data_IF_712451642133
#
_entry.id   IF_712451642133
#
_cell.length_a   1.000
_cell.length_b   1.000
_cell.length_c   1.000
_cell.angle_alpha   90.00
_cell.angle_beta   90.00
_cell.angle_gamma   90.00
#
_symmetry.space_group_name_H-M   'P 1'
#
loop_
_entity.id
_entity.type
_entity.pdbx_description
1 polymer ?
#
# COMPACT_ATOMS: atom_id res chain seq x y z
N UNK A 1 27.01 30.08 58.64
CA UNK A 1 25.62 29.70 59.54
C UNK A 1 25.04 29.03 58.51
N UNK A 2 25.10 27.84 58.88
CA UNK A 2 23.93 27.04 58.46
C UNK A 2 23.74 26.75 56.72
N UNK A 3 24.15 25.92 56.43
CA UNK A 3 23.71 24.30 56.38
C UNK A 3 21.82 23.84 56.14
N UNK A 4 22.39 22.99 55.43
CA UNK A 4 21.23 21.96 55.06
C UNK A 4 21.03 21.16 53.47
N UNK A 5 21.63 19.93 54.00
CA UNK A 5 21.01 18.61 53.75
C UNK A 5 20.07 18.08 52.40
N UNK A 6 20.81 17.10 51.78
CA UNK A 6 20.72 16.58 50.64
C UNK A 6 19.93 15.48 50.84
N UNK A 7 18.21 15.57 50.68
CA UNK A 7 17.37 14.54 50.64
C UNK A 7 17.85 13.91 50.26
N UNK A 8 17.61 12.03 50.40
CA UNK A 8 17.52 10.66 49.41
C UNK A 8 16.03 10.74 49.02
N UNK A 9 15.85 10.73 47.38
CA UNK A 9 14.78 10.67 46.95
C UNK A 9 14.55 9.39 46.37
N UNK A 10 13.92 8.47 47.58
CA UNK A 10 13.28 7.39 47.77
C UNK A 10 12.29 7.20 45.91
N UNK A 11 13.72 6.24 45.37
CA UNK A 11 13.26 5.21 43.88
C UNK A 11 11.53 4.80 44.15
N UNK A 12 10.57 5.23 44.55
CA UNK A 12 9.38 4.60 44.34
C UNK A 12 9.05 3.87 42.69
N UNK A 13 9.26 2.60 43.09
CA UNK A 13 8.74 1.84 41.84
C UNK A 13 7.44 1.53 42.00
N UNK A 14 7.02 2.38 40.85
CA UNK A 14 5.54 2.14 40.43
C UNK A 14 5.67 0.87 39.51
N UNK A 15 4.82 -0.29 40.19
CA UNK A 15 4.80 -1.27 39.09
C UNK A 15 4.20 -1.30 37.88
N UNK A 16 4.80 -1.23 36.73
CA UNK A 16 4.05 -1.57 35.96
C UNK A 16 3.32 -2.58 36.09
N UNK A 17 1.79 -2.66 36.26
CA UNK A 17 1.10 -3.53 35.83
C UNK A 17 1.32 -4.26 34.37
N UNK A 18 1.13 -5.18 34.20
CA UNK A 18 1.89 -6.05 32.85
C UNK A 18 0.25 -5.65 32.40
N UNK A 19 0.37 -4.76 30.84
CA UNK A 19 -0.45 -4.44 30.55
C UNK A 19 -1.10 -5.96 30.02
N UNK A 20 -2.27 -6.43 30.33
CA UNK A 20 -2.82 -7.91 29.52
C UNK A 20 -2.43 -7.39 28.25
N UNK A 21 -1.43 -8.36 27.65
CA UNK A 21 -1.12 -8.17 25.96
C UNK A 21 -2.70 -9.22 25.70
N UNK A 22 -3.29 -9.08 25.22
CA UNK A 22 -4.55 -9.23 24.54
C UNK A 22 -3.88 -10.98 23.88
N UNK A 23 -3.65 -11.97 25.01
CA UNK A 23 -3.76 -13.82 24.27
C UNK A 23 -4.55 -13.97 23.22
N UNK A 24 -3.71 -13.83 21.81
CA UNK A 24 -4.42 -14.48 20.57
C UNK A 24 -4.59 -16.34 20.45
N UNK A 25 -5.62 -16.78 20.05
CA UNK A 25 -5.07 -17.91 20.56
C UNK A 25 -6.06 -18.21 21.77
N UNK A 26 -5.65 -19.61 22.31
CA UNK A 26 -6.85 -20.22 23.41
C UNK A 26 -8.18 -20.57 22.79
N UNK A 27 -9.20 -20.42 23.38
CA UNK A 27 -10.92 -21.29 22.97
C UNK A 27 -11.13 -19.71 22.48
N UNK A 28 -12.16 -19.91 21.13
CA UNK A 28 -12.10 -18.26 20.59
C UNK A 28 -13.37 -17.91 21.75
N UNK A 29 -14.74 -18.70 22.15
CA UNK A 29 -15.40 -18.00 22.76
C UNK A 29 -14.53 -16.94 24.39
N UNK A 30 -13.19 -17.62 24.73
CA UNK A 30 -13.17 -16.97 25.85
C UNK A 30 -11.98 -15.69 25.26
N UNK A 31 -11.26 -15.82 24.29
CA UNK A 31 -11.11 -14.64 23.45
C UNK A 31 -11.73 -13.02 22.90
N UNK A 32 -13.16 -13.63 22.56
CA UNK A 32 -14.12 -12.81 22.38
C UNK A 32 -14.51 -12.45 23.87
N UNK A 33 -14.85 -12.99 24.98
CA UNK A 33 -15.15 -12.50 26.17
C UNK A 33 -14.06 -11.61 26.78
N UNK A 34 -12.65 -11.78 26.19
CA UNK A 34 -11.49 -10.74 26.26
C UNK A 34 -12.03 -9.83 25.63
N UNK A 35 -11.85 -9.39 24.31
CA UNK A 35 -12.77 -8.38 23.64
C UNK A 35 -13.58 -7.63 23.77
N UNK A 36 -14.77 -7.99 24.85
CA UNK A 36 -15.73 -7.41 25.45
C UNK A 36 -15.53 -7.10 26.78
N UNK A 37 -15.05 -7.17 27.32
CA UNK A 37 -14.70 -6.67 28.79
C UNK A 37 -13.65 -5.90 28.63
N UNK A 38 -12.47 -6.05 27.15
CA UNK A 38 -11.33 -4.91 26.78
C UNK A 38 -12.35 -3.69 26.35
N UNK A 39 -13.27 -3.71 25.59
CA UNK A 39 -14.24 -2.40 24.42
C UNK A 39 -14.81 -1.94 25.90
N UNK A 40 -15.58 -2.72 26.86
CA UNK A 40 -16.20 -2.01 28.04
C UNK A 40 -14.88 -1.06 28.90
N UNK A 41 -13.82 -1.35 29.07
CA UNK A 41 -13.17 -0.81 29.76
C UNK A 41 -12.41 0.76 28.17
N UNK A 42 -12.71 0.49 27.24
CA UNK A 42 -12.65 1.60 26.32
C UNK A 42 -13.14 2.68 26.19
N UNK A 43 -14.79 2.24 26.98
CA UNK A 43 -15.76 3.26 27.11
C UNK A 43 -16.85 2.65 26.31
N UNK A 44 -17.00 1.69 25.57
CA UNK A 44 -18.17 1.11 24.84
C UNK A 44 -19.15 1.08 25.89
N UNK A 45 -20.26 1.41 25.77
CA UNK A 45 -21.75 0.71 26.25
C UNK A 45 -21.61 -0.62 26.15
N UNK A 46 -21.92 -1.53 27.36
CA UNK A 46 -22.34 -3.36 27.52
C UNK A 46 -23.21 -3.57 26.21
N UNK A 47 -24.53 -2.82 26.21
CA UNK A 47 -25.59 -3.47 25.36
C UNK A 47 -25.11 -3.17 23.80
N UNK A 48 -23.99 -2.26 23.42
CA UNK A 48 -23.44 -2.00 22.05
C UNK A 48 -22.60 -3.18 21.68
N UNK A 49 -21.78 -3.28 22.75
CA UNK A 49 -20.35 -4.71 23.10
C UNK A 49 -21.63 -5.79 23.04
N UNK A 50 -22.35 -6.02 23.15
CA UNK A 50 -22.91 -7.39 23.64
C UNK A 50 -23.87 -7.52 22.01
N UNK A 51 -24.60 -6.63 21.56
CA UNK A 51 -24.89 -6.47 20.22
C UNK A 51 -23.92 -7.24 18.89
N UNK A 52 -22.46 -6.37 19.18
CA UNK A 52 -21.88 -6.27 17.84
C UNK A 52 -20.98 -7.85 18.11
N UNK A 53 -20.37 -8.32 19.19
CA UNK A 53 -20.03 -9.67 19.42
C UNK A 53 -21.44 -10.92 19.31
N UNK A 54 -22.37 -10.64 19.20
CA UNK A 54 -23.50 -11.82 19.35
C UNK A 54 -23.86 -12.76 18.93
N UNK A 55 -23.34 -12.26 16.46
CA UNK A 55 -22.74 -13.05 15.84
C UNK A 55 -21.14 -13.47 15.41
N UNK A 56 -20.16 -13.39 16.66
CA UNK A 56 -19.33 -13.70 16.45
C UNK A 56 -18.96 -14.96 16.63
N UNK A 57 -18.39 -15.50 14.94
CA UNK A 57 -17.12 -16.81 14.81
C UNK A 57 -16.12 -16.90 14.06
N UNK A 58 -15.42 -17.95 14.28
CA UNK A 58 -14.27 -18.08 13.49
C UNK A 58 -14.91 -18.16 11.79
N UNK A 59 -14.22 -18.10 11.22
CA UNK A 59 -14.32 -18.37 9.43
C UNK A 59 -13.02 -18.79 8.77
N UNK A 60 -13.03 -20.33 8.74
CA UNK A 60 -11.99 -21.13 7.91
C UNK A 60 -11.52 -20.92 6.57
N UNK A 61 -12.54 -20.03 5.99
CA UNK A 61 -11.94 -19.42 4.55
C UNK A 61 -11.09 -18.55 4.90
N UNK A 62 -11.49 -17.18 6.04
CA UNK A 62 -10.51 -16.20 6.27
C UNK A 62 -8.78 -16.82 6.30
N UNK A 63 -8.82 -17.88 6.95
CA UNK A 63 -7.60 -18.64 6.97
C UNK A 63 -7.32 -19.19 5.97
N UNK A 64 -7.93 -19.70 5.28
CA UNK A 64 -7.21 -20.23 4.28
C UNK A 64 -6.85 -19.11 2.71
N UNK A 65 -7.38 -18.04 3.19
CA UNK A 65 -7.08 -16.79 2.27
C UNK A 65 -5.45 -16.39 2.69
N UNK A 66 -5.79 -16.57 4.23
CA UNK A 66 -4.55 -15.97 4.87
C UNK A 66 -3.13 -16.20 4.71
N UNK A 67 -3.53 -17.86 4.58
CA UNK A 67 -2.39 -19.21 4.69
C UNK A 67 -2.01 -19.09 2.47
N UNK A 68 -3.11 -18.64 2.00
CA UNK A 68 -2.53 -18.19 0.25
C UNK A 68 -1.56 -18.12 0.00
N UNK A 69 -0.82 -18.50 -0.54
CA UNK A 69 0.71 -17.88 -1.22
C UNK A 69 0.90 -17.51 -2.46
N UNK A 70 0.75 -16.55 -2.69
CA UNK A 70 1.44 -15.80 -3.95
C UNK A 70 0.88 -15.45 -5.46
N UNK A 71 0.78 -13.92 -5.50
CA UNK A 71 0.67 -13.24 -6.94
C UNK A 71 1.20 -11.98 -6.60
N UNK A 72 2.92 -11.72 -6.92
CA UNK A 72 3.52 -10.78 -7.30
C UNK A 72 4.70 -10.87 -7.76
N UNK A 73 5.28 -12.35 -9.05
CA UNK A 73 6.70 -12.35 -9.49
C UNK A 73 6.20 -11.98 -11.40
N UNK A 74 5.46 -11.35 -11.49
CA UNK A 74 5.31 -10.99 -12.65
C UNK A 74 6.40 -9.32 -13.15
N UNK A 75 6.94 -9.74 -14.52
CA UNK A 75 7.62 -8.65 -14.42
C UNK A 75 7.01 -7.14 -14.67
N UNK A 76 6.85 -5.99 -14.72
CA UNK A 76 6.21 -5.04 -14.81
C UNK A 76 5.64 -4.87 -15.90
N UNK A 77 6.02 -5.07 -17.52
CA UNK A 77 5.40 -4.88 -18.44
C UNK A 77 3.85 -5.74 -18.73
N UNK A 78 4.75 -7.24 -18.56
CA UNK A 78 3.31 -8.08 -18.06
C UNK A 78 2.12 -8.00 -17.08
N UNK A 79 2.76 -7.15 -15.91
CA UNK A 79 1.89 -7.40 -15.11
C UNK A 79 0.80 -6.02 -15.11
N UNK A 80 1.62 -5.15 -15.80
CA UNK A 80 0.60 -3.83 -16.28
C UNK A 80 0.07 -3.95 -17.62
N UNK A 81 0.19 -4.95 -18.71
CA UNK A 81 -0.38 -4.88 -19.62
C UNK A 81 -2.09 -6.39 -19.25
N UNK A 82 -1.15 -6.81 -18.27
CA UNK A 82 -2.68 -7.64 -17.80
C UNK A 82 -3.58 -6.76 -17.15
N UNK A 83 -3.30 -6.15 -16.11
CA UNK A 83 -3.96 -4.76 -15.23
C UNK A 83 -4.61 -3.75 -16.11
N UNK A 84 -4.15 -3.38 -16.74
CA UNK A 84 -4.63 -2.04 -17.64
C UNK A 84 -5.20 -2.50 -18.96
N UNK A 85 -6.63 -3.30 -19.01
CA UNK A 85 -7.06 -3.75 -19.77
C UNK A 85 -8.18 -2.33 -20.63
N UNK A 86 -8.87 -2.00 -21.99
CA UNK A 86 -9.07 -1.40 -22.77
C UNK A 86 -10.37 -1.38 -22.10
N UNK A 87 -10.66 -2.23 -21.32
CA UNK A 87 -12.01 -1.48 -20.78
C UNK A 87 -12.20 -1.57 -19.50
N UNK A 88 -10.84 -1.93 -18.82
CA UNK A 88 -10.95 -0.78 -17.13
C UNK A 88 -10.86 0.58 -17.78
N UNK A 89 -9.84 0.95 -18.65
CA UNK A 89 -9.45 2.47 -18.61
C UNK A 89 -11.27 3.03 -19.56
N UNK A 90 -11.64 2.24 -20.41
CA UNK A 90 -13.10 3.04 -20.71
C UNK A 90 -14.42 3.45 -19.37
N UNK A 91 -14.20 2.29 -18.60
CA UNK A 91 -15.10 1.81 -17.90
C UNK A 91 -14.20 3.19 -16.76
N UNK A 92 -12.79 3.18 -16.36
CA UNK A 92 -12.32 4.60 -15.24
C UNK A 92 -12.73 5.74 -16.26
N UNK A 93 -12.83 6.03 -17.60
CA UNK A 93 -12.91 7.27 -18.25
C UNK A 93 -14.54 7.55 -17.62
N UNK A 94 -15.96 6.75 -17.85
CA UNK A 94 -17.24 6.66 -17.91
C UNK A 94 -17.33 6.92 -16.05
N UNK A 95 -16.67 6.35 -14.81
CA UNK A 95 -16.56 6.65 -13.33
C UNK A 95 -16.07 8.10 -12.89
N UNK A 96 -14.95 8.50 -13.83
CA UNK A 96 -14.45 10.18 -14.06
C UNK A 96 -15.52 10.84 -14.26
N UNK A 97 -15.95 10.55 -15.76
CA UNK A 97 -17.22 11.66 -15.67
C UNK A 97 -18.44 11.52 -15.11
N UNK A 98 -18.97 10.69 -14.59
CA UNK A 98 -20.00 10.05 -13.41
C UNK A 98 -19.92 10.91 -12.35
N UNK A 99 -18.80 10.51 -11.44
CA UNK A 99 -18.71 11.47 -10.76
C UNK A 99 -17.33 13.10 -10.36
N UNK A 100 -17.58 13.37 -11.34
CA UNK A 100 -16.68 14.38 -11.89
C UNK A 100 -16.84 15.49 -10.71
N UNK A 101 -17.75 15.62 -10.09
CA UNK A 101 -17.72 16.60 -9.23
C UNK A 101 -17.50 16.27 -7.79
N UNK A 102 -17.37 15.05 -7.56
CA UNK A 102 -17.10 14.63 -6.13
C UNK A 102 -15.00 14.13 -6.42
N UNK A 103 -14.64 14.04 -7.90
CA UNK A 103 -13.75 14.41 -8.14
C UNK A 103 -12.41 15.82 -7.91
N UNK A 104 -13.73 16.65 -8.81
CA UNK A 104 -13.59 17.90 -8.77
C UNK A 104 -13.33 19.06 -6.70
N UNK A 105 -14.17 17.97 -5.93
CA UNK A 105 -14.31 18.27 -4.60
C UNK A 105 -12.55 18.20 -4.05
N UNK A 106 -12.48 16.86 -4.30
CA UNK A 106 -11.01 15.74 -3.97
C UNK A 106 -10.20 16.96 -4.32
N UNK A 107 -9.53 16.74 -5.83
CA UNK A 107 -8.61 17.78 -6.48
C UNK A 107 -8.88 19.45 -5.66
N UNK A 108 -9.57 19.83 -5.34
CA UNK A 108 -9.68 21.37 -4.84
C UNK A 108 -9.24 20.93 -3.25
N UNK A 109 -9.74 20.25 -2.54
CA UNK A 109 -9.49 19.76 -1.04
C UNK A 109 -7.60 19.48 -0.77
N UNK A 110 -7.33 18.14 -1.56
CA UNK A 110 -6.57 17.71 -1.01
C UNK A 110 -5.31 17.29 -2.42
N UNK A 111 -5.53 18.08 -3.79
CA UNK A 111 -5.00 17.90 -4.69
C UNK A 111 -4.25 16.37 -5.23
N UNK A 112 -5.22 15.89 -4.18
CA UNK A 112 -5.07 14.02 -5.51
C UNK A 112 -5.89 14.11 -6.93
N UNK A 113 -5.36 13.88 -8.02
CA UNK A 113 -5.75 14.13 -8.97
C UNK A 113 -7.02 12.68 -9.05
N UNK A 114 -7.78 12.98 -10.13
CA UNK A 114 -8.96 12.03 -10.65
C UNK A 114 -8.27 10.72 -10.87
N UNK A 115 -7.23 10.54 -11.94
CA UNK A 115 -6.39 9.50 -12.32
C UNK A 115 -6.14 9.04 -11.23
N UNK A 116 -5.55 9.13 -9.91
CA UNK A 116 -4.88 8.11 -9.19
C UNK A 116 -5.92 8.01 -8.32
N UNK A 117 -6.95 8.19 -7.89
CA UNK A 117 -8.16 7.75 -7.37
C UNK A 117 -8.66 6.56 -8.39
N UNK A 118 -8.78 6.87 -9.55
CA UNK A 118 -9.40 6.22 -10.32
C UNK A 118 -8.64 4.61 -10.54
N UNK A 119 -7.40 4.89 -10.98
CA UNK A 119 -6.16 3.52 -10.57
C UNK A 119 -6.37 3.16 -9.69
N UNK A 120 -6.49 3.36 -8.25
CA UNK A 120 -6.06 2.39 -7.42
C UNK A 120 -8.31 2.02 -7.26
N UNK A 121 -9.49 2.69 -6.83
CA UNK A 121 -11.03 2.14 -7.10
C UNK A 121 -10.94 0.80 -8.32
N UNK A 122 -9.86 0.88 -9.24
CA UNK A 122 -10.09 0.11 -10.61
C UNK A 122 -9.19 -1.20 -9.97
N UNK A 123 -7.92 -1.15 -9.03
CA UNK A 123 -7.34 -2.26 -9.14
C UNK A 123 -7.83 -2.91 -7.72
N UNK A 124 -8.42 -1.84 -6.54
CA UNK A 124 -9.33 -2.53 -5.19
C UNK A 124 -10.32 -3.42 -5.59
N UNK A 125 -11.09 -2.75 -6.44
CA UNK A 125 -12.49 -3.47 -6.34
C UNK A 125 -13.03 -3.79 -8.22
N UNK A 126 -12.28 -3.26 -9.11
CA UNK A 126 -12.84 -3.00 -10.59
C UNK A 126 -13.92 -2.00 -10.30
N UNK A 127 -13.69 -0.95 -9.62
CA UNK A 127 -15.22 0.61 -9.52
C UNK A 127 -16.28 0.03 -8.97
N UNK A 128 -16.09 -1.10 -7.77
CA UNK A 128 -17.01 -1.46 -6.75
C UNK A 128 -17.64 -2.93 -7.16
N UNK A 129 -17.13 -3.39 -8.46
CA UNK A 129 -17.92 -4.54 -9.05
C UNK A 129 -17.47 -6.05 -7.97
N UNK A 130 -16.44 -5.57 -7.28
CA UNK A 130 -15.44 -7.00 -6.41
C UNK A 130 -15.11 -6.53 -5.01
N UNK A 131 -16.02 -6.19 -4.36
CA UNK A 131 -15.86 -5.92 -2.81
C UNK A 131 -15.68 -6.85 -1.88
N UNK A 132 -15.31 -7.89 -2.48
CA UNK A 132 -15.07 -9.20 -1.16
C UNK A 132 -16.97 -9.47 -0.39
N UNK A 133 -16.94 -10.45 -0.04
CA UNK A 133 -17.80 -10.92 0.64
C UNK A 133 -17.71 -11.83 1.94
N UNK A 134 -16.28 -11.69 2.23
CA UNK A 134 -16.23 -12.06 4.14
C UNK A 134 -16.83 -10.97 4.62
N UNK A 135 -17.60 -11.81 5.83
CA UNK A 135 -18.28 -10.69 6.53
C UNK A 135 -16.96 -10.34 7.55
N UNK A 136 -16.97 -8.70 7.49
CA UNK A 136 -15.85 -8.16 8.01
C UNK A 136 -15.08 -8.47 9.70
N UNK A 137 -16.13 -8.55 10.10
CA UNK A 137 -16.31 -8.53 12.13
C UNK A 137 -15.82 -9.79 12.37
N UNK A 138 -16.21 -11.20 11.73
CA UNK A 138 -15.74 -12.19 11.66
C UNK A 138 -14.03 -12.31 11.13
N UNK A 139 -13.80 -11.98 10.02
CA UNK A 139 -12.33 -12.01 9.74
C UNK A 139 -11.35 -11.24 10.50
N UNK A 140 -12.00 -9.95 11.03
CA UNK A 140 -10.63 -9.66 11.81
C UNK A 140 -10.95 -9.90 13.29
N UNK A 141 -11.56 -10.57 13.68
CA UNK A 141 -11.69 -12.21 14.72
C UNK A 141 -11.06 -12.81 14.67
N UNK A 142 -10.85 -13.48 13.57
CA UNK A 142 -10.24 -14.83 13.26
C UNK A 142 -9.07 -14.27 13.02
N UNK A 143 -8.43 -13.40 12.55
CA UNK A 143 -7.33 -13.23 12.20
C UNK A 143 -6.55 -12.42 13.34
N UNK A 144 -7.67 -12.13 13.84
CA UNK A 144 -6.72 -11.55 15.57
C UNK A 144 -6.70 -13.17 16.08
N UNK A 145 -7.21 -13.77 16.44
CA UNK A 145 -7.44 -14.95 17.22
C UNK A 145 -6.13 -15.82 16.92
N UNK A 146 -5.97 -15.77 15.58
CA UNK A 146 -4.96 -16.86 14.65
C UNK A 146 -3.38 -16.32 15.13
N UNK A 147 -3.29 -15.64 15.81
CA UNK A 147 -1.78 -15.56 17.01
C UNK A 147 -0.52 -14.79 15.20
N UNK A 148 -0.91 -15.14 14.05
CA UNK A 148 -0.06 -14.48 13.01
C UNK A 148 0.47 -13.48 13.09
N UNK A 149 -0.84 -12.57 12.86
CA UNK A 149 -0.18 -11.08 12.79
C UNK A 149 -1.55 -10.04 13.86
N UNK A 150 -1.78 -10.58 15.50
CA UNK A 150 -2.70 -10.16 15.95
C UNK A 150 -2.60 -8.20 16.39
N UNK A 151 -1.66 -8.16 16.45
CA UNK A 151 -1.26 -6.33 16.69
C UNK A 151 -1.87 -5.72 15.78
N UNK A 152 -1.97 -6.31 14.06
CA UNK A 152 -2.85 -5.85 13.25
C UNK A 152 -3.93 -5.58 12.95
N UNK A 153 -4.89 -6.54 13.37
CA UNK A 153 -6.25 -7.24 13.71
C UNK A 153 -7.01 -6.63 14.75
N UNK A 154 -6.65 -6.81 15.82
CA UNK A 154 -6.74 -6.08 16.76
C UNK A 154 -7.57 -4.73 17.41
N UNK A 155 -6.77 -3.89 16.57
CA UNK A 155 -7.06 -2.32 16.78
C UNK A 155 -8.45 -2.65 15.69
N UNK A 156 -8.55 -2.82 14.64
CA UNK A 156 -9.33 -2.76 14.13
C UNK A 156 -10.63 -3.48 14.14
N UNK A 157 -10.58 -4.41 14.98
CA UNK A 157 -12.24 -5.18 15.91
C UNK A 157 -12.66 -4.02 17.15
N UNK A 158 -11.64 -3.21 17.34
CA UNK A 158 -12.64 -1.77 18.55
C UNK A 158 -12.89 -0.88 17.46
N UNK A 159 -12.38 -0.50 15.94
CA UNK A 159 -12.52 0.62 15.35
C UNK A 159 -13.89 -0.01 14.55
N UNK A 160 -13.85 -1.29 14.41
CA UNK A 160 -15.18 -1.67 13.93
C UNK A 160 -16.49 -1.53 14.75
N UNK A 161 -16.00 -2.00 15.93
CA UNK A 161 -17.30 -1.69 16.98
C UNK A 161 -17.52 -0.34 17.06
N UNK A 162 -16.25 0.84 17.28
CA UNK A 162 -17.02 2.21 16.96
C UNK A 162 -17.81 2.32 16.21
N UNK A 163 -17.39 2.06 14.88
CA UNK A 163 -17.96 2.61 13.71
C UNK A 163 -19.53 1.61 13.72
N UNK A 164 -19.89 0.40 14.29
CA UNK A 164 -21.14 -0.14 14.42
C UNK A 164 -21.72 0.79 15.65
N UNK A 165 -21.23 1.64 16.65
CA UNK A 165 -21.76 2.65 17.75
C UNK A 165 -22.34 3.79 16.73
N UNK A 166 -21.79 4.17 16.27
CA UNK A 166 -21.82 5.39 14.98
C UNK A 166 -22.51 5.02 13.77
N UNK A 167 -23.31 3.36 13.84
CA UNK A 167 -24.59 3.39 12.68
C UNK A 167 -23.49 3.03 11.24
N UNK A 168 -22.47 3.15 10.74
CA UNK A 168 -21.60 3.26 9.68
C UNK A 168 -21.18 1.79 9.88
N UNK A 169 -21.64 1.03 10.66
CA UNK A 169 -21.20 -0.70 10.66
C UNK A 169 -22.13 -1.55 10.81
N UNK A 170 -22.47 -2.60 10.15
CA UNK A 170 -23.22 -3.45 10.58
C UNK A 170 -22.56 -5.34 10.85
N UNK A 171 -22.54 -5.94 12.13
CA UNK A 171 -21.63 -6.96 12.57
C UNK A 171 -22.17 -8.22 11.74
N UNK A 172 -23.15 -8.36 11.10
CA UNK A 172 -23.69 -9.50 10.49
C UNK A 172 -23.85 -9.05 9.39
N UNK A 173 -23.64 -7.98 8.58
CA UNK A 173 -23.95 -7.46 7.16
C UNK A 173 -23.06 -6.72 6.28
N UNK A 174 -21.84 -6.42 7.35
CA UNK A 174 -20.97 -5.49 6.81
C UNK A 174 -19.56 -7.02 6.02
N UNK A 175 -19.68 -6.60 4.45
CA UNK A 175 -18.66 -7.18 3.96
C UNK A 175 -17.55 -6.80 3.32
N UNK A 176 -16.28 -7.36 3.44
CA UNK A 176 -15.14 -7.24 2.61
C UNK A 176 -14.01 -7.90 2.00
N UNK A 177 -12.79 -7.79 2.10
CA UNK A 177 -11.53 -8.50 2.09
C UNK A 177 -11.84 -9.50 2.69
N UNK A 178 -10.66 -10.42 3.05
CA UNK A 178 -10.75 -11.67 4.09
C UNK A 178 -9.98 -10.32 4.93
N UNK A 179 -9.04 -10.19 4.83
CA UNK A 179 -7.88 -9.07 5.68
C UNK A 179 -8.76 -8.29 6.42
N UNK A 180 -10.02 -7.90 6.03
CA UNK A 180 -11.12 -7.12 6.84
C UNK A 180 -11.04 -5.51 5.82
N UNK A 181 -10.27 -5.41 4.89
CA UNK A 181 -10.81 -4.15 4.50
C UNK A 181 -12.14 -4.06 3.42
N UNK A 182 -13.04 -2.64 3.84
CA UNK A 182 -14.57 -2.63 3.36
C UNK A 182 -14.10 -1.85 2.27
N UNK A 183 -15.49 -2.34 1.14
CA UNK A 183 -16.00 -1.38 0.29
C UNK A 183 -14.78 -1.31 -0.90
N UNK A 184 -15.57 -0.02 -1.87
CA UNK A 184 -14.97 0.46 -3.32
C UNK A 184 -12.92 0.81 -2.98
N UNK A 185 -12.69 1.05 -1.87
CA UNK A 185 -11.22 1.44 -1.71
C UNK A 185 -10.47 0.58 -0.35
N UNK A 186 -10.86 -0.41 -0.07
CA UNK A 186 -10.58 -1.19 0.69
C UNK A 186 -9.94 -0.61 1.73
N UNK A 187 -10.53 0.01 2.43
CA UNK A 187 -9.83 0.51 3.79
C UNK A 187 -10.05 -0.56 5.13
N UNK A 188 -9.10 -0.36 6.07
CA UNK A 188 -9.71 -1.32 7.27
C UNK A 188 -10.42 0.07 7.97
N UNK A 189 -11.23 -0.76 9.03
CA UNK A 189 -12.10 0.33 10.13
C UNK A 189 -11.29 1.24 10.50
N UNK A 190 -10.17 1.55 10.97
CA UNK A 190 -9.79 1.83 11.87
C UNK A 190 -9.39 3.24 10.89
N UNK A 191 -9.05 3.31 9.79
CA UNK A 191 -8.87 4.21 8.59
C UNK A 191 -9.94 4.91 7.85
N UNK A 192 -11.19 4.11 8.54
CA UNK A 192 -12.66 4.47 7.95
C UNK A 192 -12.87 5.67 9.35
N UNK A 193 -12.66 5.25 10.48
CA UNK A 193 -12.93 6.54 11.46
C UNK A 193 -11.49 7.61 11.08
N UNK A 194 -10.72 7.51 10.99
CA UNK A 194 -9.85 8.49 10.22
C UNK A 194 -10.40 9.54 9.30
N UNK A 195 -10.23 8.54 8.44
CA UNK A 195 -10.33 9.29 7.39
C UNK A 195 -11.68 9.27 6.67
N UNK A 196 -12.23 8.79 6.72
CA UNK A 196 -14.20 8.47 6.60
C UNK A 196 -14.73 10.10 6.12
N UNK A 197 -15.16 9.94 4.94
CA UNK A 197 -16.06 11.27 4.87
C UNK A 197 -17.73 11.13 4.48
N UNK A 198 -17.99 11.65 4.71
CA UNK A 198 -19.59 11.51 3.99
C UNK A 198 -19.55 12.49 3.03
N UNK A 199 -20.08 11.76 2.04
CA UNK A 199 -19.17 12.52 0.47
C UNK A 199 -20.95 12.94 0.16
N UNK A 200 -21.92 12.13 0.11
CA UNK A 200 -23.03 12.10 -0.57
C UNK A 200 -24.24 13.17 0.36
N UNK A 201 -23.44 13.53 1.64
CA UNK A 201 -24.43 13.89 2.83
C UNK A 201 -25.84 13.55 3.14
N UNK A 202 -25.84 12.49 3.49
CA UNK A 202 -27.06 11.28 4.06
C UNK A 202 -26.25 11.24 5.65
N UNK A 203 -25.44 11.68 6.15
CA UNK A 203 -25.17 11.70 7.29
C UNK A 203 -24.51 10.08 8.14
N UNK A 204 -24.36 9.62 7.05
CA UNK A 204 -23.45 8.43 7.22
C UNK A 204 -22.19 7.76 5.92
N UNK A 205 -21.05 7.21 6.76
CA UNK A 205 -20.08 6.94 5.60
C UNK A 205 -20.23 5.37 5.24
N UNK A 206 -20.50 5.00 4.11
CA UNK A 206 -20.90 3.92 3.60
C UNK A 206 -20.20 3.58 2.02
N UNK A 207 -18.99 3.15 2.44
CA UNK A 207 -17.88 2.89 1.23
C UNK A 207 -18.14 1.82 0.44
N UNK A 208 -19.12 1.14 1.02
CA UNK A 208 -19.90 -0.50 -0.41
C UNK A 208 -20.89 0.46 -0.83
N UNK A 209 -21.51 1.14 -0.75
CA UNK A 209 -22.59 1.17 -1.54
C UNK A 209 -22.39 3.16 -2.57
N UNK A 210 -21.65 3.64 -1.36
CA UNK A 210 -21.77 5.49 -2.02
C UNK A 210 -20.04 5.48 -2.46
N UNK A 211 -20.06 5.54 -3.41
CA UNK A 211 -18.95 6.16 -4.64
C UNK A 211 -18.69 7.50 -3.75
N UNK A 212 -19.62 8.72 -3.89
CA UNK A 212 -19.20 9.81 -3.37
C UNK A 212 -17.96 9.55 -2.22
N UNK A 213 -18.75 8.61 -0.98
CA UNK A 213 -18.17 8.32 0.53
C UNK A 213 -17.00 7.93 0.30
N UNK A 214 -16.57 6.55 -0.75
CA UNK A 214 -15.54 5.64 -1.31
C UNK A 214 -14.46 6.98 -1.84
N UNK A 215 -14.99 7.72 -2.54
CA UNK A 215 -14.02 8.51 -3.28
C UNK A 215 -13.12 9.51 -2.46
N UNK A 216 -13.89 10.41 -1.50
CA UNK A 216 -13.76 11.16 -0.77
C UNK A 216 -12.90 10.71 0.24
N UNK A 217 -13.15 9.39 0.95
CA UNK A 217 -12.71 9.00 1.86
C UNK A 217 -11.19 8.73 1.43
N UNK A 218 -11.29 8.00 0.14
CA UNK A 218 -9.61 7.79 -0.52
C UNK A 218 -8.82 8.88 -0.77
N UNK A 219 -9.71 10.39 -1.20
CA UNK A 219 -8.69 11.26 -1.15
C UNK A 219 -8.18 11.63 0.22
N UNK A 220 -9.12 12.03 0.80
CA UNK A 220 -8.38 12.36 2.20
C UNK A 220 -7.32 11.32 2.84
N UNK A 221 -7.75 9.98 2.57
CA UNK A 221 -6.74 9.10 3.51
C UNK A 221 -5.15 9.07 2.38
N UNK A 222 -5.29 9.50 1.09
CA UNK A 222 -3.83 9.55 0.31
C UNK A 222 -3.28 10.78 0.79
N UNK A 223 -3.80 12.32 1.09
CA UNK A 223 -3.99 13.22 1.77
C UNK A 223 -2.70 13.15 3.20
N UNK A 224 -3.51 12.43 4.13
CA UNK A 224 -2.89 11.78 5.11
C UNK A 224 -1.62 11.18 5.63
N UNK A 225 -1.71 10.16 4.31
CA UNK A 225 -0.48 9.43 4.17
C UNK A 225 0.65 10.53 3.34
N UNK A 226 0.30 11.54 3.33
CA UNK A 226 1.51 12.62 2.93
C UNK A 226 1.56 13.00 1.43
N UNK A 227 0.55 12.91 0.60
CA UNK A 227 -0.06 13.35 -0.98
C UNK A 227 0.34 15.39 -0.63
N UNK A 228 1.09 15.60 -1.10
CA UNK A 228 1.61 17.13 -1.80
C UNK A 228 1.08 17.40 -2.77
N UNK A 229 -0.23 18.56 -2.56
CA UNK A 229 -1.02 18.85 -3.75
C UNK A 229 -0.50 19.51 -4.68
N UNK A 230 -0.93 19.39 -6.09
CA UNK A 230 -0.43 19.95 -7.35
C UNK A 230 0.61 19.12 -7.43
N UNK A 231 1.54 18.63 -6.98
CA UNK A 231 3.14 17.83 -7.49
C UNK A 231 2.56 16.30 -8.31
N UNK A 232 3.04 16.25 -9.44
CA UNK A 232 3.53 14.80 -10.14
C UNK A 232 3.50 13.73 -9.39
N UNK A 233 3.30 12.66 -9.86
CA UNK A 233 4.15 11.36 -8.80
C UNK A 233 4.54 10.44 -10.05
N UNK A 234 4.51 10.60 -11.55
CA UNK A 234 5.01 9.41 -12.48
C UNK A 234 5.65 10.25 -13.96
N UNK A 235 6.05 10.49 -14.40
CA UNK A 235 6.50 10.38 -15.54
C UNK A 235 7.31 9.51 -16.24
N UNK A 236 6.87 9.53 -17.69
CA UNK A 236 7.94 8.86 -18.23
C UNK A 236 9.04 9.46 -19.09
N UNK A 237 10.43 8.97 -19.23
CA UNK A 237 11.48 9.27 -19.69
C UNK A 237 11.61 8.78 -20.89
N UNK A 238 13.03 9.38 -21.61
CA UNK A 238 13.74 8.65 -22.17
C UNK A 238 15.40 8.40 -21.93
N UNK A 239 15.89 7.62 -21.74
CA UNK A 239 17.11 7.75 -21.08
C UNK A 239 18.24 7.89 -21.96
N UNK A 240 19.61 8.84 -21.84
CA UNK A 240 20.72 8.36 -22.81
C UNK A 240 21.11 6.66 -23.04
N UNK A 241 22.21 6.54 -24.12
CA UNK A 241 22.82 5.21 -24.29
C UNK A 241 23.95 4.90 -22.95
N UNK A 242 24.75 6.01 -22.99
CA UNK A 242 26.11 5.84 -21.61
C UNK A 242 25.45 6.72 -20.21
N UNK A 243 24.40 6.52 -20.22
CA UNK A 243 24.06 6.87 -18.65
C UNK A 243 24.40 6.00 -17.74
N UNK A 244 24.85 6.90 -16.09
CA UNK A 244 25.46 6.27 -15.35
C UNK A 244 24.51 5.39 -14.15
N UNK A 245 23.99 4.27 -14.72
CA UNK A 245 22.93 3.51 -14.34
C UNK A 245 23.22 3.33 -12.69
N UNK A 246 24.10 3.97 -12.04
CA UNK A 246 24.14 3.22 -10.76
C UNK A 246 23.53 4.65 -9.99
N UNK A 247 23.03 5.48 -10.68
CA UNK A 247 22.13 6.87 -10.19
C UNK A 247 20.95 6.52 -10.06
N UNK A 248 20.57 4.96 -10.57
CA UNK A 248 19.21 5.20 -10.64
C UNK A 248 18.79 4.55 -9.45
N UNK A 249 17.05 3.90 -9.52
CA UNK A 249 16.22 4.05 -7.81
C UNK A 249 15.92 4.52 -7.38
N UNK A 250 15.38 4.09 -5.82
CA UNK A 250 14.52 5.34 -5.03
C UNK A 250 15.70 5.68 -3.84
N UNK A 251 16.60 5.39 -3.75
CA UNK A 251 17.63 5.58 -3.26
C UNK A 251 18.90 7.05 -3.99
N UNK A 252 18.40 7.12 -5.23
CA UNK A 252 18.89 8.16 -5.77
C UNK A 252 18.02 9.56 -6.29
N UNK A 253 18.01 10.67 -5.75
CA UNK A 253 17.55 11.85 -6.60
C UNK A 253 18.12 13.07 -7.05
N UNK A 254 17.65 13.82 -7.99
CA UNK A 254 18.37 14.98 -8.12
C UNK A 254 17.33 15.69 -8.90
N UNK A 255 17.95 16.90 -9.14
CA UNK A 255 17.15 18.09 -10.02
C UNK A 255 16.74 17.57 -11.11
N UNK A 256 15.67 18.30 -11.90
CA UNK A 256 14.86 18.20 -13.21
C UNK A 256 16.34 18.97 -13.86
N UNK A 257 16.83 19.82 -13.74
CA UNK A 257 17.97 20.58 -14.43
C UNK A 257 19.38 19.07 -14.32
N UNK A 258 19.88 18.52 -13.42
CA UNK A 258 20.55 17.82 -13.15
C UNK A 258 19.93 16.39 -14.32
N UNK A 259 18.99 15.87 -14.20
CA UNK A 259 18.56 14.96 -15.13
C UNK A 259 18.88 15.21 -16.61
N UNK A 260 18.83 16.49 -16.89
CA UNK A 260 18.46 16.86 -17.76
C UNK A 260 20.25 17.12 -18.53
N UNK A 261 20.90 17.60 -17.45
CA UNK A 261 22.45 17.50 -17.92
C UNK A 261 23.06 16.35 -17.92
N UNK A 262 22.33 15.17 -17.35
CA UNK A 262 22.84 13.74 -17.54
C UNK A 262 21.91 13.36 -19.20
N UNK A 263 21.42 14.10 -19.65
CA UNK A 263 20.71 13.60 -21.07
C UNK A 263 19.37 12.94 -21.27
N UNK A 264 18.52 13.05 -19.78
CA UNK A 264 17.50 12.59 -19.37
C UNK A 264 16.27 13.38 -20.04
N UNK A 265 15.52 12.98 -20.86
CA UNK A 265 14.51 14.02 -21.84
C UNK A 265 12.96 12.92 -21.42
N UNK A 266 12.10 13.87 -21.08
CA UNK A 266 10.62 13.84 -20.82
C UNK A 266 10.18 13.35 -21.89
N UNK A 267 9.47 11.87 -22.24
CA UNK A 267 8.42 11.67 -23.12
C UNK A 267 7.26 12.47 -23.42
N UNK A 268 6.86 13.31 -22.85
CA UNK A 268 6.00 14.68 -22.65
C UNK A 268 5.78 15.14 -21.77
N UNK A 269 5.23 16.47 -21.96
CA UNK A 269 5.82 17.42 -21.10
C UNK A 269 7.19 18.39 -20.93
N UNK A 270 7.56 18.86 -20.00
CA UNK A 270 8.62 19.11 -19.56
C UNK A 270 8.82 18.46 -18.49
N UNK A 271 10.30 17.66 -17.44
CA UNK A 271 10.02 17.58 -16.48
C UNK A 271 10.19 19.36 -15.32
N UNK A 272 9.31 18.43 -14.51
CA UNK A 272 8.96 19.44 -13.59
C UNK A 272 9.92 19.46 -12.38
N UNK A 273 10.08 21.13 -12.44
CA UNK A 273 11.20 22.19 -11.74
C UNK A 273 11.01 22.08 -10.05
N UNK A 274 12.23 22.14 -8.69
CA UNK A 274 12.05 21.94 -7.98
C UNK A 274 11.76 21.22 -6.72
N UNK A 275 11.56 19.78 -7.88
CA UNK A 275 11.21 19.05 -7.21
C UNK A 275 12.02 17.91 -7.36
N UNK A 276 12.48 17.43 -6.08
CA UNK A 276 13.44 15.96 -6.59
C UNK A 276 12.81 15.01 -7.27
N UNK A 277 13.61 14.44 -7.80
CA UNK A 277 12.63 12.74 -8.40
C UNK A 277 13.87 11.61 -8.70
N UNK A 278 13.42 10.44 -8.46
CA UNK A 278 14.17 9.24 -9.27
C UNK A 278 14.04 8.49 -10.31
N UNK A 279 14.59 8.36 -10.91
CA UNK A 279 14.73 7.45 -12.14
C UNK A 279 14.63 6.04 -11.40
N UNK A 280 13.19 5.77 -12.39
CA UNK A 280 13.08 3.77 -12.26
C UNK A 280 13.37 3.34 -13.36
N UNK A 281 13.84 1.94 -13.28
CA UNK A 281 14.26 1.08 -14.27
C UNK A 281 13.12 0.00 -13.67
N UNK A 282 12.29 -0.05 -14.37
CA UNK A 282 11.18 -1.78 -13.42
C UNK A 282 11.59 -3.00 -14.48
N UNK A 283 12.88 -2.95 -15.29
CA UNK A 283 13.05 -4.10 -16.31
C UNK A 283 14.45 -3.95 -16.22
N UNK A 284 15.35 -3.21 -15.83
CA UNK A 284 16.49 -2.69 -16.37
C UNK A 284 16.81 -1.39 -17.49
N UNK A 285 17.90 -1.07 -18.02
CA UNK A 285 18.24 -0.21 -18.60
C UNK A 285 17.96 -0.25 -20.02
N UNK A 286 17.12 -1.30 -20.59
CA UNK A 286 16.28 -1.60 -21.80
C UNK A 286 14.89 -1.46 -22.24
N UNK A 287 14.59 -1.87 -20.37
CA UNK A 287 12.90 -1.63 -20.68
C UNK A 287 12.38 -0.05 -20.40
N UNK A 288 11.14 -0.02 -19.88
CA UNK A 288 10.47 1.55 -19.20
C UNK A 288 11.91 1.69 -18.76
N UNK A 289 11.38 3.68 -18.97
CA UNK A 289 12.19 4.34 -17.55
C UNK A 289 11.00 5.27 -17.25
N UNK A 290 10.91 5.73 -16.02
CA UNK A 290 9.83 6.53 -15.59
C UNK A 290 10.95 7.33 -14.51
N UNK A 291 10.72 8.79 -14.37
CA UNK A 291 10.73 9.74 -13.04
C UNK A 291 9.68 9.55 -12.01
N UNK A 292 10.12 9.14 -11.14
CA UNK A 292 9.52 9.21 -10.08
C UNK A 292 9.29 10.43 -9.06
N UNK A 293 8.13 10.90 -8.80
CA UNK A 293 8.47 12.36 -7.82
C UNK A 293 7.96 12.04 -6.42
N UNK A 294 8.25 12.87 -5.89
CA UNK A 294 7.60 12.32 -4.39
C UNK A 294 6.49 11.81 -3.81
N UNK A 295 5.18 12.46 -4.45
CA UNK A 295 3.99 11.86 -4.39
C UNK A 295 4.10 10.17 -5.00
N UNK A 296 5.10 9.88 -5.88
CA UNK A 296 4.97 8.33 -5.89
C UNK A 296 5.01 7.37 -4.66
N UNK A 297 6.02 8.25 -3.85
CA UNK A 297 6.31 7.73 -2.51
C UNK A 297 5.18 7.08 -1.77
N UNK A 298 3.66 7.69 -1.44
CA UNK A 298 2.76 7.56 -1.16
C UNK A 298 1.99 6.47 -1.94
N UNK A 299 1.94 5.79 -3.04
CA UNK A 299 1.68 4.80 -3.31
C UNK A 299 2.13 3.50 -2.40
N UNK A 300 3.12 3.51 -1.91
CA UNK A 300 3.80 2.39 -0.98
C UNK A 300 3.26 2.64 0.29
N UNK A 301 2.48 3.59 0.91
CA UNK A 301 1.42 3.85 1.97
C UNK A 301 0.53 3.04 1.42
N UNK A 302 -0.32 2.98 0.56
CA UNK A 302 -1.02 2.17 -0.07
C UNK A 302 -0.85 0.80 -0.58
N UNK A 303 -0.12 0.31 -0.83
CA UNK A 303 0.76 -1.33 -1.22
C UNK A 303 1.96 -1.05 -0.90
N UNK A 304 2.52 -2.03 -0.44
CA UNK A 304 4.39 -2.51 0.02
C UNK A 304 4.48 -3.28 -1.81
N UNK A 305 4.05 -3.55 -2.58
CA UNK A 305 4.35 -4.16 -3.62
C UNK A 305 4.89 -2.93 -4.66
N UNK A 306 6.34 -3.03 -4.74
CA UNK A 306 6.86 -2.15 -5.80
C UNK A 306 6.10 -2.41 -7.37
N UNK A 307 5.54 -3.70 -7.50
CA UNK A 307 5.45 -3.63 -9.21
C UNK A 307 4.24 -3.36 -9.33
N UNK A 308 3.31 -3.46 -8.33
CA UNK A 308 1.93 -2.96 -8.29
C UNK A 308 1.13 -1.47 -7.94
N UNK A 309 2.46 -0.56 -6.99
CA UNK A 309 2.83 0.60 -7.02
C UNK A 309 2.85 1.63 -8.32
N UNK A 310 4.00 0.87 -9.09
CA UNK A 310 4.51 1.72 -10.44
C UNK A 310 3.39 1.01 -11.52
N UNK A 311 2.19 -0.10 -11.51
CA UNK A 311 1.38 0.10 -12.03
C UNK A 311 0.07 0.58 -11.80
N UNK A 312 0.13 0.82 -10.38
CA UNK A 312 -1.21 1.72 -10.35
C UNK A 312 -0.56 3.16 -10.74
N UNK A 313 0.42 3.58 -10.22
CA UNK A 313 0.87 5.05 -11.03
C UNK A 313 0.81 5.47 -12.77
N UNK A 314 1.62 4.15 -13.28
CA UNK A 314 1.42 4.50 -14.71
C UNK A 314 -0.29 4.07 -15.15
N UNK A 315 -1.13 4.14 -14.34
CA UNK A 315 -2.55 3.24 -14.95
C UNK A 315 -3.18 4.78 -14.48
N UNK A 316 -2.64 5.87 -13.46
CA UNK A 316 -3.30 6.87 -13.41
C UNK A 316 -2.43 8.11 -14.47
N UNK A 317 -1.64 8.12 -14.78
CA UNK A 317 -1.28 8.70 -16.01
C UNK A 317 -2.42 8.16 -17.11
N UNK A 318 -2.11 7.08 -17.63
CA UNK A 318 -3.00 6.40 -18.42
C UNK A 318 -5.01 6.46 -18.90
N UNK A 319 -5.04 7.13 -17.34
CA UNK A 319 -6.44 7.97 -17.51
C UNK A 319 -6.62 9.01 -17.91
N UNK A 320 -5.48 9.86 -16.95
CA UNK A 320 -5.12 11.34 -17.30
C UNK A 320 -4.89 11.44 -18.95
N UNK A 321 -5.04 10.58 -19.64
CA UNK A 321 -5.38 10.46 -21.39
C UNK A 321 -3.04 10.53 -21.67
N UNK A 322 -2.46 10.03 -21.19
CA UNK A 322 -0.83 9.73 -21.51
C UNK A 322 -1.12 8.37 -22.21
N UNK A 323 -0.13 8.30 -23.53
CA UNK A 323 0.10 7.60 -24.52
C UNK A 323 0.81 6.13 -23.70
N UNK A 324 0.52 4.94 -24.47
CA UNK A 324 1.40 3.61 -23.74
C UNK A 324 2.60 4.29 -23.83
N UNK A 325 3.50 3.39 -22.55
CA UNK A 325 4.42 3.33 -22.37
C UNK A 325 5.65 3.02 -23.33
N UNK A 326 6.89 3.33 -23.76
CA UNK A 326 7.82 2.44 -24.36
C UNK A 326 8.18 0.80 -23.50
N UNK A 327 8.04 0.12 -24.18
CA UNK A 327 8.50 -1.11 -23.71
C UNK A 327 9.70 -1.80 -23.81
N UNK A 328 10.66 -1.36 -24.72
CA UNK A 328 11.72 -1.26 -25.38
C UNK A 328 12.10 -2.93 -25.23
N UNK A 329 12.67 -3.12 -25.06
CA UNK A 329 13.40 -4.93 -25.24
C UNK A 329 14.07 -5.18 -24.06
N UNK A 330 13.62 -5.16 -22.49
CA UNK A 330 14.04 -5.26 -21.40
C UNK A 330 14.90 -6.91 -21.58
N UNK A 331 15.64 -6.96 -21.16
CA UNK A 331 16.87 -8.35 -20.97
C UNK A 331 15.46 -8.96 -20.25
N UNK A 332 15.95 -10.64 -20.12
CA UNK A 332 15.02 -11.63 -19.38
C UNK A 332 15.08 -11.84 -18.45
N UNK A 333 14.54 -11.30 -17.71
CA UNK A 333 14.20 -11.16 -15.85
C UNK A 333 14.42 -12.81 -15.22
N UNK A 334 14.52 -13.17 -14.37
CA UNK A 334 14.84 -14.51 -12.89
C UNK A 334 12.87 -14.56 -13.11
N UNK A 335 12.99 -16.15 -13.22
CA UNK A 335 11.59 -16.88 -12.32
C UNK A 335 11.85 -16.53 -10.62
N UNK A 336 10.43 -16.41 -10.28
CA UNK A 336 10.63 -16.80 -9.46
C UNK A 336 11.03 -17.79 -8.19
N UNK A 337 11.53 -18.68 -8.66
CA UNK A 337 12.51 -19.82 -8.49
C UNK A 337 14.02 -19.34 -8.17
N UNK A 338 14.21 -19.02 -9.09
CA UNK A 338 15.46 -18.39 -9.73
C UNK A 338 16.03 -17.47 -9.09
N UNK A 339 14.72 -16.17 -8.93
CA UNK A 339 14.95 -15.18 -7.65
C UNK A 339 15.26 -15.16 -6.61
N UNK A 340 14.52 -16.38 -5.84
CA UNK A 340 14.82 -17.44 -4.54
C UNK A 340 16.26 -17.87 -4.42
N UNK A 341 16.63 -18.03 -5.79
CA UNK A 341 18.02 -18.92 -5.71
C UNK A 341 19.17 -17.31 -5.82
N UNK A 342 18.97 -16.06 -6.33
CA UNK A 342 19.79 -15.32 -6.18
C UNK A 342 19.56 -14.48 -4.64
N UNK A 343 18.46 -14.14 -4.13
CA UNK A 343 17.87 -13.74 -2.78
C UNK A 343 18.91 -14.36 -1.81
N UNK A 344 18.96 -15.75 -1.67
CA UNK A 344 19.82 -16.62 -0.99
C UNK A 344 21.46 -16.59 -1.35
N UNK A 345 21.79 -16.14 -2.36
CA UNK A 345 23.60 -16.16 -2.88
C UNK A 345 23.92 -14.53 -2.46
N UNK A 346 22.61 -13.72 -2.50
CA UNK A 346 23.07 -12.46 -1.64
C UNK A 346 23.29 -12.13 -0.12
N UNK A 347 22.26 -12.86 0.15
CA UNK A 347 21.76 -12.64 1.86
C UNK A 347 23.29 -13.65 2.34
N UNK A 348 23.61 -14.45 1.69
CA UNK A 348 25.02 -15.39 1.85
C UNK A 348 26.45 -14.55 1.63
N UNK A 349 25.96 -13.59 0.69
CA UNK A 349 27.36 -12.06 0.88
C UNK A 349 27.03 -11.37 1.59
N UNK A 350 26.32 -11.18 2.64
CA UNK A 350 25.87 -9.97 3.54
C UNK A 350 25.16 -8.94 2.97
N UNK A 351 24.27 -9.42 1.97
CA UNK A 351 23.15 -8.12 1.85
C UNK A 351 22.23 -8.23 2.10
N UNK A 352 21.60 -7.03 2.56
CA UNK A 352 20.06 -7.56 3.06
C UNK A 352 19.11 -7.14 2.24
N UNK A 353 18.21 -8.50 1.88
CA UNK A 353 17.16 -8.65 0.49
C UNK A 353 15.73 -8.49 0.93
N UNK A 354 16.21 -8.36 2.15
CA UNK A 354 14.51 -8.97 3.11
C UNK A 354 14.15 -10.18 2.87
N UNK A 355 13.05 -10.53 2.79
CA UNK A 355 12.84 -12.23 2.63
C UNK A 355 12.58 -12.51 1.62
N UNK A 356 13.53 -14.00 1.23
CA UNK A 356 13.23 -14.67 0.48
C UNK A 356 12.02 -15.33 -0.11
N UNK A 357 11.43 -14.32 -0.97
CA UNK A 357 10.26 -14.40 -1.28
C UNK A 357 10.19 -14.86 -3.07
N UNK A 358 10.91 -14.46 -3.49
CA UNK A 358 11.36 -14.39 -5.19
C UNK A 358 10.49 -13.05 -5.27
N UNK A 359 9.79 -12.76 -4.98
CA UNK A 359 9.60 -11.07 -5.34
C UNK A 359 11.21 -9.70 -5.55
N UNK A 360 10.72 -9.03 -6.73
CA UNK A 360 12.09 -7.91 -6.55
C UNK A 360 11.51 -6.57 -6.24
N UNK A 361 12.08 -7.09 -4.49
CA UNK A 361 11.50 -5.60 -4.07
C UNK A 361 12.74 -4.94 -3.92
N UNK A 362 12.69 -3.45 -3.63
CA UNK A 362 13.48 -2.45 -2.43
C UNK A 362 14.81 -3.27 -2.55
N UNK A 363 15.02 -3.72 -1.60
CA UNK A 363 16.28 -4.83 -0.87
C UNK A 363 16.85 -5.38 -1.99
N UNK A 364 16.23 -6.03 -2.63
CA UNK A 364 16.69 -6.82 -3.68
C UNK A 364 17.11 -6.09 -4.76
N UNK A 365 16.85 -4.98 -5.00
CA UNK A 365 17.29 -4.34 -6.13
C UNK A 365 18.42 -3.42 -6.00
N UNK A 366 18.01 -3.14 -4.94
CA UNK A 366 19.65 -2.02 -4.18
C UNK A 366 21.21 -3.33 -3.93
N UNK A 367 20.83 -4.64 -3.51
CA UNK A 367 21.39 -5.49 -3.49
C UNK A 367 22.16 -6.24 -5.07
N UNK A 368 21.38 -6.00 -6.09
CA UNK A 368 21.42 -6.41 -7.54
C UNK A 368 22.44 -5.68 -8.17
N UNK A 369 22.11 -4.14 -7.84
CA UNK A 369 22.50 -3.03 -7.95
C UNK A 369 23.84 -3.04 -7.72
N UNK A 370 24.47 -2.72 -6.64
CA UNK A 370 25.83 -2.67 -6.09
C UNK A 370 26.59 -4.27 -6.45
N UNK A 371 25.82 -5.06 -6.45
CA UNK A 371 26.76 -6.27 -7.32
C UNK A 371 27.05 -5.89 -8.72
N UNK A 372 26.38 -5.53 -9.45
CA UNK A 372 26.44 -5.34 -10.72
C UNK A 372 27.60 -3.95 -11.06
N UNK A 373 27.56 -2.92 -10.19
CA UNK A 373 28.57 -2.17 -10.10
C UNK A 373 30.04 -3.44 -9.75
N UNK A 374 29.82 -3.73 -8.40
CA UNK A 374 31.05 -4.60 -8.03
C UNK A 374 31.58 -5.65 -9.04
N UNK A 375 30.94 -6.07 -9.89
CA UNK A 375 31.08 -6.62 -11.08
C UNK A 375 31.61 -6.12 -12.53
N UNK A 376 31.37 -4.97 -12.52
CA UNK A 376 31.62 -3.91 -13.82
C UNK A 376 30.54 -4.13 -14.77
N UNK A 377 29.51 -4.48 -14.54
CA UNK A 377 28.29 -4.42 -15.23
C UNK A 377 27.61 -3.59 -15.20
N UNK A 378 26.35 -2.97 -15.93
CA UNK A 378 25.44 -1.99 -15.72
C UNK A 378 25.07 -2.09 -14.99
N UNK A 379 24.52 -1.41 -13.79
CA UNK A 379 23.87 -1.27 -12.68
C UNK A 379 22.79 -0.90 -12.63
N UNK A 380 21.69 -1.49 -13.36
CA UNK A 380 20.61 -1.32 -13.59
C UNK A 380 19.34 -1.69 -12.65
N UNK A 381 19.95 -2.50 -11.87
CA UNK A 381 19.31 -3.49 -10.79
C UNK A 381 18.38 -4.40 -11.10
N UNK A 382 18.34 -4.80 -12.36
CA UNK A 382 17.20 -5.89 -13.11
C UNK A 382 18.26 -7.17 -13.38
N UNK A 383 18.02 -8.66 -12.27
CA UNK A 383 18.66 -9.33 -12.35
C UNK A 383 18.41 -10.37 -13.48
N UNK A 384 19.52 -10.85 -13.93
CA UNK A 384 19.01 -11.62 -15.20
C UNK A 384 19.83 -13.17 -14.62
N UNK A 385 19.50 -14.03 -15.78
CA UNK A 385 19.98 -15.67 -15.58
C UNK A 385 21.40 -15.79 -15.90
N UNK A 386 22.14 -14.37 -16.71
CA UNK A 386 23.74 -14.67 -16.44
C UNK A 386 23.82 -13.67 -15.30
N UNK A 387 23.44 -13.04 -14.82
CA UNK A 387 23.69 -12.74 -13.45
C UNK A 387 23.97 -13.67 -12.48
N UNK A 388 22.86 -14.24 -12.10
CA UNK A 388 22.51 -15.46 -11.41
C UNK A 388 23.78 -16.21 -11.86
N UNK A 389 23.72 -16.69 -12.61
CA UNK A 389 25.12 -18.00 -13.56
C UNK A 389 26.34 -17.15 -12.53
N UNK A 390 26.62 -15.92 -12.49
CA UNK A 390 28.16 -15.39 -11.98
C UNK A 390 27.79 -15.75 -10.08
N UNK A 391 27.03 -16.07 -10.22
CA UNK A 391 27.32 -16.18 -8.65
C UNK A 391 26.69 -17.97 -7.86
#
# INVERSE_FOLDING_TARGET
>A
MLSRLSALAVITAFGASPALAQSCGGSFSSFVDGLKNEAVQRGHEPETVDRFFANARKDAAVLKADRAQGVFQLPFVDFSRRLISQNRINKGRAMGQKYASIFAKIENKYGVSRGVLLAFWAFETDYGTFQGDFNTANALMTLAHDCRRPELFLPQIFAALELFGKGNFDPTRTTGAWAGEIGMVQMLPADILENGIDGDGDGHVSLKTSAPDALLSGGKMLSALGWRKGEPWLQEVTMPKNFDWSKTGLNHSASAHDWQNMGVQARGGQLVDGLPSSIILPQGRKGPAFLAYPNFRVYFEWNQSFTYVLTAAYFANRLEGARVYNAGTPDTGLSGVQMKSLQKKLAARGYDVGKVDGILGAKTRSAVQDLQTKMGLPADAWPTPSLLGKL
#
